data_IF_449927315099
#
_entry.id   IF_449927315099
#
_cell.length_a   1.000
_cell.length_b   1.000
_cell.length_c   1.000
_cell.angle_alpha   90.00
_cell.angle_beta   90.00
_cell.angle_gamma   90.00
#
_symmetry.space_group_name_H-M   'P 1'
#
loop_
_entity.id
_entity.type
_entity.pdbx_description
1 polymer ?
#
# COMPACT_ATOMS: atom_id res chain seq x y z
N UNK A 1 -0.08 -16.37 -5.21
CA UNK A 1 0.24 -15.74 -6.57
C UNK A 1 -0.66 -15.14 -7.28
N UNK A 2 -1.68 -13.77 -7.21
CA UNK A 2 -2.60 -13.82 -8.49
C UNK A 2 -2.51 -12.65 -9.03
N UNK A 3 -2.64 -12.93 -10.56
CA UNK A 3 -2.41 -11.22 -11.23
C UNK A 3 -3.65 -11.03 -11.56
N UNK A 4 -3.85 -9.38 -12.19
CA UNK A 4 -4.65 -8.94 -13.01
C UNK A 4 -3.98 -7.67 -13.31
N UNK A 5 -4.91 -7.29 -14.90
CA UNK A 5 -3.94 -6.27 -15.54
C UNK A 5 -4.98 -5.29 -15.69
N UNK A 6 -4.51 -4.17 -15.71
CA UNK A 6 -5.45 -2.42 -15.17
C UNK A 6 -4.88 -1.68 -16.51
N UNK A 7 -5.47 -0.72 -16.89
CA UNK A 7 -4.84 0.78 -17.50
C UNK A 7 -3.58 1.15 -17.38
N UNK A 8 -2.90 1.08 -15.89
CA UNK A 8 -2.05 1.10 -15.44
C UNK A 8 -0.76 0.34 -15.83
N UNK A 9 -1.25 -1.06 -16.00
CA UNK A 9 0.01 -2.52 -15.68
C UNK A 9 -0.70 -3.42 -15.15
N UNK A 10 0.17 -4.41 -14.80
CA UNK A 10 -0.05 -5.59 -14.40
C UNK A 10 0.22 -5.27 -12.67
N UNK A 11 -0.90 -6.06 -11.82
CA UNK A 11 -0.58 -5.88 -10.42
C UNK A 11 -0.72 -7.68 -9.66
N UNK A 12 0.21 -7.92 -9.39
CA UNK A 12 0.26 -8.88 -8.50
C UNK A 12 -0.07 -9.11 -6.87
N UNK A 13 -0.70 -9.93 -6.52
CA UNK A 13 -1.20 -10.22 -4.95
C UNK A 13 -0.64 -11.46 -4.57
N UNK A 14 -0.51 -11.46 -2.93
CA UNK A 14 -0.11 -12.77 -2.68
C UNK A 14 1.52 -13.07 -2.87
N UNK A 15 1.92 -12.36 -3.10
CA UNK A 15 3.82 -12.57 -3.26
C UNK A 15 4.73 -12.13 -2.28
N UNK A 16 3.83 -11.68 -0.90
CA UNK A 16 4.77 -11.67 0.18
C UNK A 16 4.11 -12.37 1.29
N UNK A 17 4.82 -12.89 2.47
CA UNK A 17 4.07 -13.20 3.59
C UNK A 17 4.41 -12.33 4.62
N UNK A 18 2.78 -11.63 4.75
CA UNK A 18 3.52 -10.51 5.92
C UNK A 18 3.62 -11.36 7.20
N UNK A 19 4.18 -10.67 8.18
CA UNK A 19 4.53 -11.31 9.35
C UNK A 19 3.41 -10.88 10.63
N UNK A 20 3.00 -12.10 11.06
CA UNK A 20 2.20 -12.30 11.99
C UNK A 20 1.43 -11.51 12.82
N UNK A 21 2.99 -10.45 13.56
CA UNK A 21 2.48 -9.85 14.06
C UNK A 21 2.08 -8.17 13.67
N UNK A 22 2.08 -8.06 12.13
CA UNK A 22 0.95 -6.93 11.54
C UNK A 22 -0.07 -7.00 11.36
N UNK A 23 -1.20 -6.10 12.28
CA UNK A 23 -1.93 -5.98 11.77
C UNK A 23 -2.91 -5.34 10.58
N UNK A 24 -3.13 -6.04 9.27
CA UNK A 24 -3.88 -6.13 8.02
C UNK A 24 -5.02 -5.25 8.56
N UNK A 25 -5.34 -3.67 8.06
CA UNK A 25 -6.09 -2.99 7.82
C UNK A 25 -7.13 -3.64 6.71
N UNK A 26 -6.94 -4.01 5.82
CA UNK A 26 -7.98 -4.81 4.74
C UNK A 26 -7.11 -6.41 4.04
N UNK A 27 -7.91 -7.23 4.13
CA UNK A 27 -7.46 -8.23 3.70
C UNK A 27 -7.17 -8.39 2.05
N UNK A 28 -6.12 -8.28 1.70
CA UNK A 28 -5.39 -8.33 0.30
C UNK A 28 -6.85 -9.23 -0.59
N UNK A 29 -7.37 -8.79 -1.54
CA UNK A 29 -7.59 -9.31 -2.79
C UNK A 29 -8.22 -8.31 -3.69
N UNK A 30 -8.50 -9.17 -4.97
CA UNK A 30 -8.57 -8.54 -6.04
C UNK A 30 -10.41 -9.28 -6.22
N UNK A 31 -11.39 -7.75 -6.98
CA UNK A 31 -12.67 -8.33 -6.91
C UNK A 31 -12.91 -7.52 -8.50
N UNK A 32 -13.43 -8.43 -8.81
CA UNK A 32 -14.45 -7.96 -10.46
C UNK A 32 -15.82 -7.63 -10.44
N UNK A 33 -16.21 -6.59 -10.67
CA UNK A 33 -17.47 -6.40 -10.72
C UNK A 33 -18.44 -5.90 -11.82
N UNK A 34 -18.99 -5.94 -12.40
CA UNK A 34 -19.91 -4.98 -13.59
C UNK A 34 -18.59 -3.97 -14.21
N UNK A 35 -17.76 -4.53 -14.78
CA UNK A 35 -16.76 -3.25 -15.58
C UNK A 35 -15.54 -2.79 -14.30
N UNK A 36 -15.70 -3.00 -13.22
CA UNK A 36 -14.89 -2.29 -12.02
C UNK A 36 -14.21 -3.42 -11.64
N UNK A 37 -12.63 -3.16 -11.44
CA UNK A 37 -11.58 -4.46 -10.87
C UNK A 37 -11.28 -3.57 -9.65
N UNK A 38 -11.11 -3.63 -8.72
CA UNK A 38 -10.70 -3.08 -6.89
C UNK A 38 -9.90 -4.15 -6.85
N UNK A 39 -8.44 -3.76 -6.19
CA UNK A 39 -7.00 -4.36 -6.12
C UNK A 39 -7.11 -4.08 -4.74
N UNK A 40 -6.75 -4.66 -3.41
CA UNK A 40 -5.86 -4.62 -2.37
C UNK A 40 -5.09 -5.17 -2.18
N UNK A 41 -3.93 -4.26 -1.98
CA UNK A 41 -2.61 -4.96 -2.35
C UNK A 41 -1.71 -4.62 -1.05
N UNK A 42 -0.74 -4.85 -0.76
CA UNK A 42 0.48 -4.58 -0.01
C UNK A 42 2.11 -5.24 -0.50
N UNK A 43 1.71 -6.11 -1.86
CA UNK A 43 2.92 -6.59 -2.17
C UNK A 43 3.67 -5.67 -3.12
N UNK A 44 3.31 -4.32 -3.75
CA UNK A 44 3.22 -3.53 -4.24
C UNK A 44 3.28 -1.90 -4.64
N UNK A 45 3.92 -1.02 -4.78
CA UNK A 45 3.68 0.27 -5.17
C UNK A 45 3.51 0.55 -6.49
N UNK A 46 2.74 1.70 -6.69
CA UNK A 46 2.28 2.76 -8.44
C UNK A 46 3.00 4.23 -8.28
N UNK A 47 3.72 4.71 -8.56
CA UNK A 47 3.93 5.74 -9.17
C UNK A 47 3.35 6.08 -10.52
N UNK A 48 2.67 7.20 -10.40
CA UNK A 48 1.39 8.21 -11.55
C UNK A 48 1.90 9.71 -11.64
N UNK A 49 2.61 9.22 -13.03
CA UNK A 49 3.24 11.04 -13.32
C UNK A 49 3.81 11.63 -12.38
N UNK A 50 5.14 10.62 -11.55
CA UNK A 50 5.65 11.71 -10.63
C UNK A 50 5.11 11.44 -9.06
N UNK A 51 3.51 10.77 -8.71
CA UNK A 51 3.05 10.64 -7.51
C UNK A 51 3.42 8.95 -7.17
N UNK A 52 3.72 8.99 -6.21
CA UNK A 52 4.35 7.86 -5.11
C UNK A 52 2.92 6.78 -4.77
N UNK A 53 2.06 5.61 -4.68
CA UNK A 53 1.15 5.73 -3.92
C UNK A 53 1.99 4.13 -3.96
N UNK A 54 1.55 4.08 -2.20
CA UNK A 54 2.39 2.64 -1.74
C UNK A 54 1.66 2.23 -0.70
N UNK A 55 1.55 1.18 0.23
CA UNK A 55 1.34 0.72 1.23
C UNK A 55 2.02 1.00 2.23
N UNK A 56 1.13 1.18 3.64
CA UNK A 56 2.30 2.25 4.62
C UNK A 56 2.25 1.04 6.11
N UNK A 57 3.10 0.87 6.32
CA UNK A 57 3.71 0.20 7.57
C UNK A 57 3.28 1.68 8.69
N UNK A 58 2.57 1.18 10.02
CA UNK A 58 2.37 2.40 10.95
C UNK A 58 2.63 1.56 12.42
N UNK A 59 3.75 1.72 12.75
CA UNK A 59 3.63 1.55 14.47
C UNK A 59 2.79 2.69 15.21
N UNK A 60 2.24 1.99 15.69
CA UNK A 60 1.68 3.01 17.50
C UNK A 60 3.04 3.75 18.05
N UNK A 61 2.74 4.48 18.36
CA UNK A 61 3.64 5.34 19.00
C UNK A 61 3.62 4.97 20.63
N UNK A 62 2.20 4.94 21.37
CA UNK A 62 2.55 4.91 22.51
C UNK A 62 2.25 3.19 22.71
N UNK A 63 2.35 2.50 22.03
CA UNK A 63 1.94 1.06 21.40
C UNK A 63 2.78 0.68 21.04
N UNK A 64 4.44 0.88 20.73
CA UNK A 64 5.22 0.17 19.85
C UNK A 64 4.78 -1.49 19.50
N UNK A 65 4.44 -2.18 19.99
CA UNK A 65 3.58 -3.79 19.60
C UNK A 65 2.82 -3.52 18.59
N UNK A 66 1.89 -2.32 18.74
CA UNK A 66 0.82 -2.40 17.93
C UNK A 66 1.44 -1.70 16.60
N UNK A 67 1.50 -2.64 15.47
CA UNK A 67 1.91 -2.48 13.85
C UNK A 67 1.01 -2.84 12.93
N UNK A 68 0.13 -1.59 11.91
CA UNK A 68 -0.40 -1.85 11.60
C UNK A 68 -0.22 -1.42 9.99
N UNK A 69 -0.84 -2.40 9.03
CA UNK A 69 -0.52 -2.18 7.43
C UNK A 69 -1.44 -1.78 7.12
N UNK A 70 -1.96 -0.57 6.37
CA UNK A 70 -2.47 -0.31 5.67
C UNK A 70 -2.31 -0.24 4.11
N UNK A 71 -3.00 -0.94 3.11
CA UNK A 71 -3.03 -1.55 2.06
C UNK A 71 -2.68 -0.26 0.73
N UNK A 72 -2.36 -0.33 -0.31
CA UNK A 72 -2.75 0.22 -1.31
C UNK A 72 -4.29 -0.37 -2.18
N UNK A 73 -4.61 0.47 -2.87
CA UNK A 73 -6.55 0.48 -3.12
C UNK A 73 -6.06 0.65 -4.19
N UNK A 74 -5.97 -0.23 -5.79
CA UNK A 74 -6.46 0.57 -6.76
C UNK A 74 -7.92 0.21 -7.24
N UNK A 75 -8.51 1.05 -7.89
CA UNK A 75 -9.78 0.92 -8.11
C UNK A 75 -9.72 1.55 -9.99
N UNK A 76 -10.04 1.01 -10.19
CA UNK A 76 -10.68 0.64 -12.30
C UNK A 76 -11.74 0.77 -12.41
N UNK A 77 -12.21 1.96 -12.84
CA UNK A 77 -13.95 2.03 -13.79
C UNK A 77 -13.71 2.51 -14.98
N UNK A 78 -13.80 1.64 -15.85
CA UNK A 78 -13.70 1.92 -17.23
C UNK A 78 -12.28 2.49 -17.78
N UNK A 79 -12.13 3.60 -18.22
CA UNK A 79 -10.62 4.29 -18.49
C UNK A 79 -9.89 5.39 -17.13
N UNK A 80 -10.83 4.88 -16.16
CA UNK A 80 -10.34 5.96 -14.98
C UNK A 80 -9.65 4.67 -13.95
N UNK A 81 -8.75 5.48 -12.95
CA UNK A 81 -7.89 4.66 -12.21
C UNK A 81 -7.96 5.64 -11.35
N UNK A 82 -8.75 5.05 -9.72
CA UNK A 82 -8.59 5.90 -8.34
C UNK A 82 -7.26 4.58 -7.87
N UNK A 83 -6.53 5.51 -7.41
CA UNK A 83 -5.47 5.18 -6.81
C UNK A 83 -5.34 5.10 -4.99
N UNK A 84 -5.49 4.60 -4.21
CA UNK A 84 -5.74 5.28 -2.72
C UNK A 84 -4.60 4.84 -1.54
N UNK A 85 -3.87 5.19 -1.36
CA UNK A 85 -3.11 4.84 0.21
C UNK A 85 -3.90 5.47 1.47
N UNK A 86 -3.27 5.18 2.42
CA UNK A 86 -3.56 5.51 3.92
C UNK A 86 -3.94 7.49 4.05
N UNK A 87 -2.92 7.58 3.07
CA UNK A 87 -2.78 9.49 3.30
C UNK A 87 -3.47 9.89 1.63
N UNK A 88 -3.19 9.79 0.99
CA UNK A 88 -3.74 10.27 -0.20
C UNK A 88 -4.80 9.47 -1.41
N UNK A 89 -5.26 10.00 -1.72
CA UNK A 89 -6.40 9.12 -2.95
C UNK A 89 -5.92 10.16 -4.37
N UNK A 90 -5.90 9.42 -5.28
CA UNK A 90 -5.67 9.88 -6.86
C UNK A 90 -6.77 9.55 -7.60
N UNK A 91 -6.67 10.60 -8.82
CA UNK A 91 -7.47 10.03 -9.86
C UNK A 91 -6.88 10.05 -11.26
N UNK A 92 -6.69 8.68 -12.11
CA UNK A 92 -5.63 9.10 -13.49
C UNK A 92 -6.37 8.53 -14.57
N UNK A 93 -5.54 8.31 -15.96
CA UNK A 93 -6.67 8.20 -17.17
C UNK A 93 -5.42 7.45 -17.57
N UNK A 94 -5.90 6.36 -18.78
CA UNK A 94 -5.15 5.42 -19.61
C UNK A 94 -4.09 6.43 -20.28
N UNK A 95 -3.22 6.28 -20.23
CA UNK A 95 -1.71 6.73 -20.78
C UNK A 95 -1.25 7.49 -19.99
N UNK A 96 -1.59 8.03 -18.63
CA UNK A 96 -0.72 8.27 -17.43
C UNK A 96 0.81 7.43 -17.73
N UNK A 97 1.84 8.46 -17.43
CA UNK A 97 3.03 7.48 -16.84
C UNK A 97 3.15 7.00 -15.95
N UNK A 98 3.33 5.36 -15.74
CA UNK A 98 3.00 4.81 -14.65
C UNK A 98 4.26 3.36 -15.06
N UNK A 99 4.00 3.36 -13.53
CA UNK A 99 5.38 2.93 -12.58
C UNK A 99 4.99 1.74 -11.95
N UNK A 100 5.19 0.72 -12.15
CA UNK A 100 4.72 -0.37 -11.05
C UNK A 100 6.05 -0.98 -10.49
N UNK A 101 6.04 -0.57 -9.11
CA UNK A 101 7.27 -2.13 -8.61
C UNK A 101 6.83 -2.60 -7.03
N UNK A 102 7.40 -3.56 -6.37
CA UNK A 102 7.59 -4.10 -5.97
C UNK A 102 7.80 -3.10 -4.41
N UNK A 103 6.86 -3.57 -3.42
CA UNK A 103 6.99 -2.96 -2.12
C UNK A 103 7.06 -4.38 -1.43
N UNK A 104 7.77 -3.68 0.08
CA UNK A 104 7.87 -4.42 1.16
C UNK A 104 7.94 -3.93 1.81
N UNK A 105 7.16 -4.59 3.77
CA UNK A 105 7.05 -3.60 4.48
C UNK A 105 8.77 -3.35 5.82
N UNK A 106 9.02 -2.13 5.67
CA UNK A 106 10.26 -2.27 5.95
C UNK A 106 9.89 -1.27 7.40
N UNK A 107 10.28 -1.44 8.73
CA UNK A 107 10.56 -0.88 9.88
C UNK A 107 12.39 -0.28 10.04
N UNK A 108 12.35 0.90 9.33
CA UNK A 108 13.47 1.31 9.91
C UNK A 108 13.47 1.92 11.52
N UNK A 109 14.50 1.35 12.39
CA UNK A 109 14.99 1.96 13.06
C UNK A 109 15.30 3.12 13.32
N UNK A 110 14.66 4.02 13.57
CA UNK A 110 14.45 5.80 13.58
C UNK A 110 15.42 5.74 14.77
N UNK A 111 16.47 5.98 14.98
CA UNK A 111 17.13 6.30 15.98
C UNK A 111 16.39 6.98 17.49
N UNK A 112 16.61 6.53 18.77
CA UNK A 112 15.35 7.00 19.64
C UNK A 112 16.07 8.36 20.08
N UNK A 113 15.44 9.39 19.70
CA UNK A 113 15.74 10.59 20.89
C UNK A 113 15.38 10.02 22.40
N UNK A 114 16.16 9.96 23.20
CA UNK A 114 15.90 10.07 24.70
C UNK A 114 15.49 10.81 25.14
N UNK A 115 14.20 10.06 26.44
CA UNK A 115 13.43 11.66 26.75
C UNK A 115 14.35 12.37 27.53
N UNK A 116 14.48 13.72 27.44
CA UNK A 116 15.55 14.39 28.74
C UNK A 116 15.44 14.21 30.28
N UNK A 117 14.20 14.05 30.81
CA UNK A 117 14.06 13.88 32.01
C UNK A 117 13.98 12.49 32.35
N UNK A 118 13.79 11.47 31.60
CA UNK A 118 13.62 10.03 32.18
C UNK A 118 14.66 9.43 31.27
N UNK A 119 15.44 9.45 30.81
CA UNK A 119 16.76 8.99 29.63
C UNK A 119 16.51 7.99 28.59
N UNK A 120 14.65 7.43 28.82
CA UNK A 120 14.07 6.43 28.19
C UNK A 120 14.03 6.64 26.88
N UNK A 121 14.18 5.55 25.94
CA UNK A 121 13.71 5.19 25.00
C UNK A 121 13.05 4.02 25.12
#
# INVERSE_FOLDING_TARGET
MQNIKTIAGTFTIGTYEIPKQYVCAKTPTITQKNDICEIVTYDQQITVNGHNYAPVLHQNCMQPEQITLYPLVIRQEHATLTVSDRYHTGHWKSGDDTQISDWRPKLMHRGCVPCTNCGRC
#
